data_IF_819335870925
#
_entry.id   IF_819335870925
#
_cell.length_a   1.000
_cell.length_b   1.000
_cell.length_c   1.000
_cell.angle_alpha   90.00
_cell.angle_beta   90.00
_cell.angle_gamma   90.00
#
_symmetry.space_group_name_H-M   'P 1'
#
loop_
_entity.id
_entity.type
_entity.pdbx_description
1 polymer ?
#
# COMPACT_ATOMS: atom_id res chain seq x y z
N UNK A 1 6.98 7.32 -22.68
CA UNK A 1 5.70 6.60 -22.17
C UNK A 1 4.81 8.21 -21.74
N UNK A 2 3.56 8.55 -22.16
CA UNK A 2 2.59 9.70 -21.82
C UNK A 2 2.24 9.74 -20.17
N UNK A 3 2.86 10.60 -19.45
CA UNK A 3 2.21 10.95 -18.30
C UNK A 3 1.01 11.16 -18.12
N UNK A 4 0.57 9.96 -17.17
CA UNK A 4 -0.83 10.23 -16.87
C UNK A 4 -0.98 11.05 -15.36
N UNK A 5 -1.55 12.68 -15.63
CA UNK A 5 -1.82 13.04 -14.50
C UNK A 5 -3.87 12.91 -14.02
N UNK A 6 -3.43 13.18 -12.45
CA UNK A 6 -4.57 12.70 -12.02
C UNK A 6 -5.53 11.71 -12.25
N UNK A 7 -4.79 11.05 -12.51
CA UNK A 7 -5.44 9.53 -12.38
C UNK A 7 -5.29 8.80 -11.45
N UNK A 8 -6.90 8.35 -11.43
CA UNK A 8 -7.20 7.39 -10.03
C UNK A 8 -6.27 6.25 -10.01
N UNK A 9 -6.03 6.22 -8.81
CA UNK A 9 -5.25 4.80 -8.67
C UNK A 9 -5.78 3.86 -7.00
N UNK A 10 -5.79 2.67 -6.99
CA UNK A 10 -6.27 2.11 -5.95
C UNK A 10 -4.85 1.46 -5.16
N UNK A 11 -4.24 1.27 -4.03
CA UNK A 11 -3.34 0.38 -3.19
C UNK A 11 -3.80 -0.41 -2.19
N UNK A 12 -3.73 -1.53 -2.55
CA UNK A 12 -3.74 -2.79 -1.35
C UNK A 12 -2.37 -3.09 -0.76
N UNK A 13 -2.70 -3.28 0.39
CA UNK A 13 -1.99 -4.06 1.42
C UNK A 13 -2.39 -5.26 1.26
N UNK A 14 -1.87 -6.61 1.04
CA UNK A 14 -2.37 -7.69 0.96
C UNK A 14 -1.83 -8.79 2.34
N UNK A 15 -2.17 -9.65 2.56
CA UNK A 15 -2.43 -10.74 3.55
C UNK A 15 -0.71 -10.61 3.67
N UNK A 16 0.10 -10.91 5.05
CA UNK A 16 1.61 -11.05 5.01
C UNK A 16 2.00 -12.35 5.34
N UNK A 17 3.09 -12.49 4.57
CA UNK A 17 3.48 -14.17 4.68
C UNK A 17 4.75 -14.35 5.93
N UNK A 18 5.43 -15.24 6.37
CA UNK A 18 6.40 -15.82 6.67
C UNK A 18 7.43 -16.14 5.96
N UNK A 19 8.75 -16.40 5.59
CA UNK A 19 9.58 -17.14 4.92
C UNK A 19 9.61 -18.39 4.42
N UNK A 20 8.70 -18.81 5.23
CA UNK A 20 8.00 -20.49 4.44
C UNK A 20 7.02 -20.43 4.15
N UNK A 21 6.11 -18.64 3.32
CA UNK A 21 5.00 -18.81 2.95
C UNK A 21 3.66 -19.20 3.90
N UNK A 22 3.99 -19.12 5.28
CA UNK A 22 2.68 -19.54 5.98
C UNK A 22 2.13 -17.91 6.41
N UNK A 23 0.85 -17.80 6.41
CA UNK A 23 0.30 -16.72 6.64
C UNK A 23 -0.30 -17.07 8.27
N UNK A 24 -0.76 -16.16 8.52
CA UNK A 24 -1.26 -15.99 10.07
C UNK A 24 -2.69 -14.12 10.70
N UNK A 25 -3.52 -14.51 10.52
CA UNK A 25 -4.18 -13.46 10.51
C UNK A 25 -4.20 -12.42 11.56
N UNK A 26 -3.11 -12.83 12.88
CA UNK A 26 -2.85 -12.03 13.74
C UNK A 26 -1.77 -11.01 13.11
N UNK A 27 -1.17 -11.30 12.24
CA UNK A 27 -0.12 -9.81 11.40
C UNK A 27 -0.99 -8.89 10.36
N UNK A 28 -2.17 -9.26 10.41
CA UNK A 28 -2.59 -8.29 9.42
C UNK A 28 -3.63 -7.16 10.19
N UNK A 29 -3.46 -7.23 11.59
CA UNK A 29 -3.28 -6.60 12.60
C UNK A 29 -2.12 -5.36 13.00
N UNK A 30 -1.21 -5.65 12.24
CA UNK A 30 0.10 -5.02 12.37
C UNK A 30 0.59 -4.52 11.24
N UNK A 31 -0.65 -3.87 10.08
CA UNK A 31 -0.21 -3.62 8.86
C UNK A 31 0.70 -2.61 8.53
N UNK A 32 1.31 -2.63 7.44
CA UNK A 32 1.83 -1.53 6.54
C UNK A 32 1.02 -0.48 6.76
N UNK A 33 1.60 1.07 7.03
CA UNK A 33 0.37 2.12 6.89
C UNK A 33 1.49 2.79 5.95
N UNK A 34 0.13 3.42 4.70
CA UNK A 34 1.23 4.13 3.56
C UNK A 34 0.62 5.54 3.92
N UNK A 35 1.46 6.45 3.71
CA UNK A 35 1.69 7.97 3.81
C UNK A 35 1.77 8.53 2.65
N UNK A 36 0.96 9.55 1.80
CA UNK A 36 1.28 10.18 0.54
C UNK A 36 -0.16 11.46 0.92
N UNK A 37 0.62 12.00 0.26
CA UNK A 37 -0.24 13.90 -0.16
C UNK A 37 -1.57 13.64 -0.81
N UNK A 38 -1.13 12.53 -1.90
CA UNK A 38 -2.30 12.45 -2.68
C UNK A 38 -3.47 11.12 -2.44
N UNK A 39 -3.14 10.74 -1.58
CA UNK A 39 -4.19 9.31 -1.00
C UNK A 39 -4.32 9.40 0.42
N UNK A 40 -5.69 8.42 0.31
CA UNK A 40 -6.13 8.42 1.79
C UNK A 40 -6.62 6.97 2.01
N UNK A 41 -6.94 6.36 3.47
CA UNK A 41 -7.07 5.19 3.56
C UNK A 41 -8.48 5.01 3.57
N UNK A 42 -8.80 4.44 2.78
CA UNK A 42 -10.20 3.44 2.10
C UNK A 42 -10.91 2.60 3.74
N UNK A 43 -9.60 1.91 3.52
CA UNK A 43 -9.88 1.12 4.90
C UNK A 43 -8.50 0.88 5.53
N UNK A 44 -8.25 -0.40 6.53
CA UNK A 44 -6.66 -0.26 7.19
C UNK A 44 -5.78 -0.63 5.77
N UNK A 45 -6.25 -1.61 4.80
CA UNK A 45 -5.27 -2.55 4.02
C UNK A 45 -6.09 -1.38 2.16
N UNK A 46 -6.61 -0.85 2.35
CA UNK A 46 -7.08 0.07 0.87
C UNK A 46 -6.98 1.19 0.96
N UNK A 47 -5.99 1.75 0.10
CA UNK A 47 -6.01 3.53 -0.02
C UNK A 47 -6.55 3.77 -1.94
N UNK A 48 -7.05 5.49 -1.53
CA UNK A 48 -7.87 5.58 -2.79
C UNK A 48 -6.99 7.05 -3.07
N UNK A 49 -6.46 7.10 -4.36
CA UNK A 49 -5.93 8.60 -4.34
C UNK A 49 -5.71 8.59 -6.22
N UNK A 50 -4.82 9.78 -6.19
CA UNK A 50 -5.19 10.25 -7.49
C UNK A 50 -2.98 10.52 -7.79
N UNK A 51 -2.61 10.50 -8.78
CA UNK A 51 -1.02 11.04 -9.64
C UNK A 51 -1.32 11.99 -9.60
N UNK A 52 0.16 13.27 -9.31
CA UNK A 52 -0.01 14.40 -9.25
C UNK A 52 0.25 15.15 -10.68
N UNK A 53 0.26 16.33 -10.79
CA UNK A 53 0.60 16.46 -12.18
C UNK A 53 1.38 15.97 -12.98
N UNK A 54 2.52 15.44 -12.68
CA UNK A 54 3.65 15.00 -13.65
C UNK A 54 3.41 13.25 -13.84
N UNK A 55 1.97 12.81 -13.25
CA UNK A 55 1.76 11.65 -13.50
C UNK A 55 1.82 10.72 -12.54
N UNK A 56 2.72 11.11 -11.37
CA UNK A 56 3.35 10.24 -10.43
C UNK A 56 2.88 10.14 -9.19
N UNK A 57 3.44 9.27 -8.03
CA UNK A 57 2.55 8.87 -6.96
C UNK A 57 3.79 8.81 -6.23
N UNK A 58 4.36 9.43 -5.15
CA UNK A 58 5.12 9.04 -3.94
C UNK A 58 4.31 8.66 -2.77
N UNK A 59 5.11 7.89 -2.01
CA UNK A 59 4.53 6.75 -1.21
C UNK A 59 5.58 6.68 -0.20
N UNK A 60 5.65 6.96 1.12
CA UNK A 60 6.17 6.31 2.21
C UNK A 60 5.06 5.37 3.29
N UNK A 61 5.76 4.00 3.22
CA UNK A 61 5.26 2.77 3.43
C UNK A 61 5.96 2.76 5.29
N UNK A 62 5.71 2.29 6.08
CA UNK A 62 5.76 1.99 7.13
C UNK A 62 5.33 1.37 8.09
N UNK A 63 6.20 0.27 8.81
CA UNK A 63 5.63 -0.79 9.63
C UNK A 63 6.43 -0.86 10.36
N UNK A 64 6.02 0.22 11.49
CA UNK A 64 6.64 0.37 13.14
C UNK A 64 6.29 -1.11 13.71
N UNK A 65 5.20 -1.71 13.99
CA UNK A 65 4.83 -2.96 14.69
C UNK A 65 5.40 -3.87 13.27
N UNK A 66 6.11 -4.25 12.48
CA UNK A 66 6.45 -5.14 11.83
C UNK A 66 6.91 -6.63 12.64
N UNK A 67 6.12 -7.33 12.14
CA UNK A 67 7.40 -8.97 12.42
C UNK A 67 8.34 -9.67 12.24
N UNK A 68 8.88 -9.12 10.49
CA UNK A 68 9.57 -9.96 10.06
C UNK A 68 8.92 -10.42 8.97
N UNK A 69 7.93 -10.35 8.45
CA UNK A 69 7.38 -10.73 7.33
C UNK A 69 7.11 -10.13 5.98
N UNK A 70 6.41 -10.92 5.09
CA UNK A 70 6.46 -10.25 3.59
C UNK A 70 5.04 -9.45 3.66
N UNK A 71 5.09 -8.55 3.44
CA UNK A 71 3.64 -7.84 3.06
C UNK A 71 3.31 -7.06 1.89
N UNK A 72 3.00 -8.37 0.64
CA UNK A 72 2.84 -7.82 -0.59
C UNK A 72 2.17 -6.38 -0.74
N UNK A 73 2.04 -5.52 -1.82
CA UNK A 73 1.88 -4.10 -1.66
C UNK A 73 1.09 -4.32 -3.15
N UNK A 74 0.31 -4.16 -3.40
CA UNK A 74 -0.68 -4.15 -4.95
C UNK A 74 -0.81 -2.53 -5.22
N UNK A 75 -0.75 -2.09 -6.47
CA UNK A 75 -1.10 -0.25 -7.24
C UNK A 75 -1.99 -1.43 -8.19
N UNK A 76 -3.22 -0.69 -8.88
CA UNK A 76 -4.04 -0.86 -9.39
C UNK A 76 -4.74 0.53 -10.06
N UNK A 77 -3.96 0.76 -11.56
CA UNK A 77 -4.37 1.84 -11.97
C UNK A 77 -5.54 2.00 -13.34
#
# INVERSE_FOLDING_TARGET
>A
QKPLPYRYMELFIDPAKNRKGEHQDAWDNLRVTVDSEGMSASSPEHYTGVTDVNGQAHLTLKHNSGLGVETPIRIVM
#
